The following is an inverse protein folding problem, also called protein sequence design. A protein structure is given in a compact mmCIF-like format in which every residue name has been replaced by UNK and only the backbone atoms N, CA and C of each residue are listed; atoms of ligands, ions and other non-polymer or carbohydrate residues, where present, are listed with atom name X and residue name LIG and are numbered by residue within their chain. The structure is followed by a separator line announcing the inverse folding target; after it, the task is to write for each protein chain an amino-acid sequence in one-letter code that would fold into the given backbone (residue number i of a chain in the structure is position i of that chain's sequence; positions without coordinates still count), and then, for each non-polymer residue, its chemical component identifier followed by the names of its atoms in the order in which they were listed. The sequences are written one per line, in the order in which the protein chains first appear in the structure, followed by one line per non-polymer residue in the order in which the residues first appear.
data_IF_537178785870
#
_entry.id   IF_537178785870
#
_cell.length_a   1.000
_cell.length_b   1.000
_cell.length_c   1.000
_cell.angle_alpha   90.00
_cell.angle_beta   90.00
_cell.angle_gamma   90.00
#
_symmetry.space_group_name_H-M   'P 1'
#
loop_
_entity.id
_entity.type
_entity.pdbx_description
1 polymer ?
#
# COMPACT_ATOMS: atom_id res chain seq x y z
N UNK A 1 -11.21 24.39 -9.70
CA UNK A 1 -11.53 24.01 -8.38
C UNK A 1 -9.43 24.22 -7.97
N UNK A 2 -9.56 24.78 -7.42
CA UNK A 2 -8.04 24.87 -6.59
C UNK A 2 -7.83 23.57 -5.41
N UNK A 3 -6.22 23.63 -5.55
CA UNK A 3 -6.20 22.63 -4.23
C UNK A 3 -6.47 23.28 -3.08
N UNK A 4 -6.35 24.31 -2.54
CA UNK A 4 -6.84 24.97 -1.25
C UNK A 4 -8.32 24.91 -0.98
N UNK A 5 -9.13 24.79 -2.01
CA UNK A 5 -10.89 24.62 -2.12
C UNK A 5 -11.28 23.01 -1.44
N UNK A 6 -10.31 21.59 -1.61
CA UNK A 6 -10.34 20.87 -1.24
C UNK A 6 -10.88 20.58 -0.30
N UNK A 7 -11.46 19.73 0.07
CA UNK A 7 -12.09 18.73 1.46
C UNK A 7 -12.39 17.45 1.55
N UNK A 8 -10.74 16.88 1.69
CA UNK A 8 -11.18 15.03 1.33
C UNK A 8 -11.38 14.61 2.65
N UNK A 9 -12.13 13.60 2.36
CA UNK A 9 -12.15 12.46 3.04
C UNK A 9 -11.89 11.34 2.72
N UNK A 10 -10.63 10.77 3.42
CA UNK A 10 -9.85 9.76 3.08
C UNK A 10 -9.96 8.88 3.49
N UNK A 11 -10.57 7.64 3.19
CA UNK A 11 -10.74 6.39 3.75
C UNK A 11 -9.81 4.89 3.56
N UNK A 12 -9.19 4.70 4.57
CA UNK A 12 -7.87 3.91 4.40
C UNK A 12 -8.04 2.21 5.15
N UNK A 13 -8.10 1.22 4.73
CA UNK A 13 -8.29 0.16 6.05
C UNK A 13 -6.81 -0.16 6.63
N UNK A 14 -5.37 0.63 6.07
CA UNK A 14 -4.64 0.64 7.00
C UNK A 14 -3.86 2.18 6.77
N UNK A 15 -3.56 2.96 7.53
CA UNK A 15 -2.96 4.42 7.42
C UNK A 15 -2.05 4.12 8.35
N UNK A 16 -1.55 3.93 9.59
CA UNK A 16 -0.25 4.32 10.08
C UNK A 16 0.06 3.02 11.03
N UNK A 17 -0.94 1.93 10.95
CA UNK A 17 -0.45 0.92 12.42
C UNK A 17 0.37 -0.11 11.74
N UNK A 18 0.41 0.06 10.27
CA UNK A 18 1.42 -1.18 9.94
C UNK A 18 1.93 -0.45 8.93
N UNK A 19 3.83 -0.23 8.69
CA UNK A 19 5.09 0.52 8.25
C UNK A 19 4.84 0.02 6.74
N UNK A 20 3.95 0.03 5.99
CA UNK A 20 4.53 -0.14 4.31
C UNK A 20 4.40 0.71 3.41
N UNK A 21 4.59 0.56 2.22
CA UNK A 21 5.01 1.33 1.33
C UNK A 21 3.57 2.02 0.42
N UNK A 22 2.42 1.32 0.65
CA UNK A 22 1.06 2.05 0.38
C UNK A 22 1.10 3.18 1.19
N UNK A 23 0.98 2.98 2.58
CA UNK A 23 0.68 4.11 3.89
C UNK A 23 1.46 4.60 4.11
N UNK A 24 2.53 4.76 3.78
CA UNK A 24 3.48 5.59 3.85
C UNK A 24 3.27 6.62 2.47
N UNK A 25 2.91 6.07 1.29
CA UNK A 25 2.43 7.23 -0.17
C UNK A 25 1.46 8.11 0.59
N UNK A 26 0.14 7.25 1.46
CA UNK A 26 -0.90 7.93 1.48
C UNK A 26 -0.50 9.18 2.66
N UNK A 27 0.37 8.81 3.62
CA UNK A 27 0.36 10.00 4.61
C UNK A 27 1.65 11.32 3.90
N UNK A 28 1.83 10.56 2.64
CA UNK A 28 3.06 11.57 1.94
C UNK A 28 2.11 12.94 1.17
N UNK A 29 1.24 11.86 0.78
CA UNK A 29 0.39 12.69 -0.14
C UNK A 29 -0.89 13.73 0.22
N UNK A 30 -1.14 13.19 1.67
CA UNK A 30 -2.03 13.89 2.45
C UNK A 30 -1.05 15.41 3.14
N UNK A 31 -0.33 14.97 3.74
CA UNK A 31 1.05 16.04 3.79
C UNK A 31 0.89 17.10 2.87
N UNK A 32 1.43 16.45 1.44
CA UNK A 32 1.57 17.56 -0.34
C UNK A 32 -0.10 18.09 0.03
N UNK A 33 -1.18 17.54 0.13
CA UNK A 33 -2.35 18.49 -0.13
C UNK A 33 -2.53 19.39 1.13
N UNK A 34 -2.33 18.97 2.03
CA UNK A 34 -2.28 19.86 3.37
C UNK A 34 -0.84 21.08 3.11
N UNK A 35 0.23 20.95 3.04
CA UNK A 35 1.12 21.52 2.36
C UNK A 35 0.40 22.62 1.42
N UNK A 36 -0.27 22.33 0.47
CA UNK A 36 -1.16 23.21 -0.66
C UNK A 36 -2.21 23.88 -0.13
N UNK A 37 -2.59 24.04 1.19
CA UNK A 37 -3.53 24.40 1.66
C UNK A 37 -5.10 24.03 2.37
N UNK A 38 -4.89 21.95 0.90
CA UNK A 38 -6.58 21.24 0.90
C UNK A 38 -6.40 21.02 2.72
N UNK A 39 -8.14 20.51 2.62
CA UNK A 39 -8.53 20.41 4.23
C UNK A 39 -8.21 18.37 3.96
N UNK A 40 -7.72 17.88 4.46
CA UNK A 40 -7.80 16.39 4.72
C UNK A 40 -8.70 15.51 6.21
N UNK A 41 -9.23 14.61 5.57
CA UNK A 41 -9.46 14.35 7.38
C UNK A 41 -9.26 12.66 6.68
N UNK A 42 -8.59 11.70 7.66
CA UNK A 42 -8.34 10.53 7.63
C UNK A 42 -9.23 9.37 8.15
N UNK A 43 -9.94 8.46 7.18
CA UNK A 43 -11.08 7.40 8.28
C UNK A 43 -10.30 6.03 8.29
N UNK A 44 -9.74 5.42 9.25
CA UNK A 44 -8.77 4.78 9.46
C UNK A 44 -8.79 3.76 10.48
N UNK A 45 -9.36 1.87 10.63
CA UNK A 45 -8.54 1.58 11.83
C UNK A 45 -7.66 2.60 12.79
N UNK A 46 -7.45 2.38 14.12
CA UNK A 46 -6.34 2.64 14.80
C UNK A 46 -5.87 1.81 15.90
N UNK A 47 -4.90 1.79 16.16
CA UNK A 47 -3.98 1.07 17.66
C UNK A 47 -3.53 1.71 18.48
N UNK A 48 -3.41 1.20 19.67
CA UNK A 48 -2.75 1.98 20.54
C UNK A 48 -1.12 2.78 20.29
N UNK A 49 -0.44 1.28 20.03
CA UNK A 49 0.63 1.62 19.08
C UNK A 49 0.96 1.49 17.69
N UNK A 50 1.03 2.77 16.89
CA UNK A 50 1.12 2.70 15.65
C UNK A 50 2.85 2.93 15.17
N UNK A 51 3.03 2.18 13.92
CA UNK A 51 3.99 2.30 13.51
C UNK A 51 4.71 3.71 13.10
N UNK A 52 4.18 4.49 12.91
CA UNK A 52 4.48 5.75 13.22
C UNK A 52 3.36 6.69 12.73
N UNK A 53 3.24 7.99 13.43
CA UNK A 53 2.12 8.91 13.38
C UNK A 53 2.10 9.26 12.42
N UNK A 54 0.55 9.51 12.04
CA UNK A 54 -0.18 10.09 11.01
C UNK A 54 -0.10 11.60 10.82
N UNK A 55 -0.20 11.55 9.37
CA UNK A 55 -0.07 13.11 8.51
C UNK A 55 -1.86 13.34 8.75
N UNK A 56 -1.94 14.45 9.12
CA UNK A 56 -3.22 14.53 9.35
C UNK A 56 -4.65 14.42 9.95
N UNK A 57 -5.52 14.86 10.30
CA UNK A 57 -6.95 14.35 11.10
C UNK A 57 -7.08 13.05 11.06
N UNK A 58 -6.60 12.17 11.81
CA UNK A 58 -6.99 10.85 12.02
C UNK A 58 -8.21 10.30 12.82
N UNK A 59 -9.35 9.97 12.06
CA UNK A 59 -10.73 9.54 12.87
C UNK A 59 -10.87 7.91 12.54
N UNK A 60 -10.48 7.71 14.18
CA UNK A 60 -10.53 5.72 14.30
C UNK A 60 -12.03 5.51 13.99
N UNK A 61 -12.01 4.52 13.23
CA UNK A 61 -12.22 3.53 12.48
C UNK A 61 -12.70 1.80 13.50
N UNK A 62 -13.85 1.65 14.04
CA UNK A 62 -13.52 0.17 14.73
C UNK A 62 -13.80 -0.96 13.99
N UNK A 63 -12.66 -1.59 13.99
CA UNK A 63 -12.17 -2.97 13.14
C UNK A 63 -12.14 -3.86 14.09
N UNK A 64 -11.67 -5.02 13.40
CA UNK A 64 -11.34 -6.21 14.10
C UNK A 64 -10.50 -6.39 13.50
N UNK A 65 -9.24 -7.56 14.28
CA UNK A 65 -8.16 -8.32 13.82
C UNK A 65 -8.28 -9.47 13.19
N UNK A 66 -7.86 -9.24 11.69
CA UNK A 66 -7.80 -10.45 10.81
C UNK A 66 -7.31 -11.92 11.46
N UNK A 67 -8.09 -12.99 11.26
CA UNK A 67 -7.64 -14.31 11.63
C UNK A 67 -6.61 -14.42 10.73
N UNK A 68 -5.40 -15.23 11.75
CA UNK A 68 -3.73 -15.60 10.77
C UNK A 68 -3.23 -14.22 10.46
N UNK A 69 -3.55 -13.02 10.54
CA UNK A 69 -3.24 -12.06 9.96
C UNK A 69 -3.32 -10.34 11.41
N UNK A 70 -2.66 -10.88 12.44
CA UNK A 70 -3.69 -10.25 13.95
C UNK A 70 -2.92 -8.66 13.64
N UNK A 71 -1.75 -8.39 12.56
CA UNK A 71 -1.39 -6.65 12.60
C UNK A 71 -2.35 -6.69 11.64
N UNK A 72 -3.11 -6.72 10.57
CA UNK A 72 -4.18 -6.11 9.93
C UNK A 72 -5.65 -5.90 10.67
N UNK A 73 -6.02 -5.34 10.54
CA UNK A 73 -7.63 -4.96 10.56
C UNK A 73 -8.71 -5.00 10.21
N UNK A 74 -9.61 -5.47 9.86
CA UNK A 74 -10.94 -5.49 9.68
C UNK A 74 -12.03 -4.50 9.40
N UNK A 75 -12.33 -3.19 8.68
CA UNK A 75 -13.27 -2.43 9.59
C UNK A 75 -14.49 -3.16 8.95
N UNK A 76 -15.36 -3.73 9.84
CA UNK A 76 -16.85 -3.51 9.67
C UNK A 76 -17.90 -3.12 8.89
N UNK A 77 -18.13 -1.94 9.26
CA UNK A 77 -19.03 -0.54 9.29
C UNK A 77 -18.83 0.87 9.24
N UNK A 78 -19.48 1.87 8.82
CA UNK A 78 -19.24 2.88 8.78
C UNK A 78 -19.94 3.57 10.21
N UNK A 79 -19.54 3.54 11.49
CA UNK A 79 -20.24 4.15 12.56
C UNK A 79 -21.12 5.68 12.87
N UNK A 80 -22.01 5.19 13.49
CA UNK A 80 -23.12 6.44 13.44
C UNK A 80 -22.05 8.18 13.89
N UNK A 81 -20.89 8.07 14.83
CA UNK A 81 -20.10 8.90 15.03
C UNK A 81 -19.04 9.07 13.82
N UNK A 82 -18.68 8.12 13.37
CA UNK A 82 -17.95 8.69 11.92
C UNK A 82 -18.52 9.39 10.84
N UNK A 83 -20.44 8.63 10.81
CA UNK A 83 -21.25 9.07 9.92
C UNK A 83 -21.37 11.03 9.92
N UNK A 84 -21.64 11.19 11.89
CA UNK A 84 -21.77 12.47 12.05
C UNK A 84 -20.02 13.48 11.78
N UNK A 85 -19.25 12.75 11.75
CA UNK A 85 -18.16 13.67 11.67
C UNK A 85 -17.75 13.78 10.13
N UNK A 86 -18.12 12.75 9.42
CA UNK A 86 -17.84 13.24 7.90
C UNK A 86 -18.85 14.01 7.33
N UNK A 87 -20.38 14.00 8.16
CA UNK A 87 -21.28 15.68 7.79
C UNK A 87 -20.32 16.83 8.79
N UNK A 88 -20.29 16.59 9.32
CA UNK A 88 -19.81 17.84 10.22
C UNK A 88 -18.19 18.75 8.97
N UNK A 89 -17.31 17.49 8.63
CA UNK A 89 -16.37 17.81 7.68
C UNK A 89 -16.60 18.12 6.41
N UNK A 90 -18.01 17.65 5.86
CA UNK A 90 -18.17 18.19 4.73
C UNK A 90 -17.19 18.23 3.53
N UNK A 91 -17.36 16.80 3.04
CA UNK A 91 -15.83 17.08 2.02
C UNK A 91 -16.49 17.12 0.45
N UNK A 92 -15.89 17.62 -0.29
CA UNK A 92 -16.52 18.12 -1.53
C UNK A 92 -15.31 16.71 -2.48
N UNK A 93 -14.41 15.89 -1.87
CA UNK A 93 -14.12 14.42 -2.76
C UNK A 93 -14.24 13.55 -1.78
N UNK A 94 -14.07 12.36 -2.22
CA UNK A 94 -14.16 10.91 -1.32
C UNK A 94 -12.65 10.43 -1.78
N UNK A 95 -12.08 10.22 -1.14
CA UNK A 95 -10.65 9.30 -1.98
C UNK A 95 -10.94 8.08 -0.84
N UNK A 96 -10.58 6.90 -1.43
CA UNK A 96 -10.74 5.26 -1.20
C UNK A 96 -9.29 5.10 -1.46
N UNK A 97 -8.75 4.22 -0.44
CA UNK A 97 -7.41 3.20 -0.71
C UNK A 97 -7.44 2.28 -0.41
N UNK A 98 -8.93 1.24 -0.16
CA UNK A 98 -9.30 0.06 0.30
C UNK A 98 -10.48 -0.12 0.15
N UNK A 99 -10.59 -1.63 -1.39
CA UNK A 99 -11.48 -1.93 -1.35
C UNK A 99 -12.92 -2.92 -0.39
N UNK A 100 -12.48 -2.27 1.24
CA UNK A 100 -13.25 -2.68 2.31
C UNK A 100 -14.91 -2.38 2.51
N UNK A 101 -15.36 -2.95 3.50
CA UNK A 101 -16.80 -2.82 3.38
C UNK A 101 -16.83 -1.27 4.25
N UNK A 102 -15.88 -0.41 4.67
CA UNK A 102 -16.14 0.48 5.27
C UNK A 102 -15.78 1.84 3.91
N UNK A 103 -15.26 1.45 3.10
CA UNK A 103 -14.91 2.29 1.94
C UNK A 103 -16.20 2.01 0.95
N UNK A 104 -16.73 0.63 0.95
CA UNK A 104 -17.78 0.67 0.50
C UNK A 104 -18.92 1.14 0.61
N UNK A 105 -19.34 1.54 1.98
CA UNK A 105 -20.22 2.92 2.58
C UNK A 105 -20.03 4.09 2.66
N UNK A 106 -18.96 4.19 2.53
CA UNK A 106 -18.20 5.75 2.44
C UNK A 106 -18.52 6.10 0.30
N UNK A 107 -18.46 5.50 0.07
CA UNK A 107 -18.46 5.18 -1.95
C UNK A 107 -19.84 5.37 -1.79
N UNK A 108 -20.88 4.80 -1.01
CA UNK A 108 -22.28 5.05 -1.09
C UNK A 108 -23.14 6.19 -0.63
N UNK A 109 -22.36 6.49 0.17
CA UNK A 109 -22.47 7.72 1.08
C UNK A 109 -22.43 8.98 0.14
N UNK A 110 -20.97 9.07 -0.73
CA UNK A 110 -20.32 9.96 -1.52
C UNK A 110 -21.55 10.31 -2.58
N UNK A 111 -22.05 9.17 -3.65
CA UNK A 111 -22.96 9.04 -4.41
C UNK A 111 -24.67 9.52 -3.79
N UNK A 112 -25.00 9.58 -3.01
CA UNK A 112 -26.24 10.00 -2.52
C UNK A 112 -26.17 11.06 -2.10
N UNK A 113 -24.43 11.63 -2.51
CA UNK A 113 -24.67 13.15 -2.13
C UNK A 113 -23.77 13.78 -3.31
N UNK A 114 -23.89 13.03 -4.55
CA UNK A 114 -23.63 13.44 -5.60
C UNK A 114 -22.25 13.83 -5.58
N UNK A 115 -21.21 13.36 -4.91
CA UNK A 115 -19.62 13.53 -4.33
C UNK A 115 -18.82 13.02 -5.28
N UNK A 116 -17.57 13.44 -5.99
CA UNK A 116 -16.66 12.55 -6.59
C UNK A 116 -16.04 11.80 -5.91
N UNK A 117 -15.45 10.54 -6.25
CA UNK A 117 -15.10 9.49 -6.01
C UNK A 117 -13.60 9.16 -6.41
N UNK A 118 -12.79 9.09 -6.03
CA UNK A 118 -11.29 8.77 -6.47
C UNK A 118 -10.58 7.61 -5.51
N UNK A 119 -10.21 6.18 -6.07
CA UNK A 119 -10.08 5.06 -5.54
C UNK A 119 -8.58 4.82 -5.76
N UNK A 120 -7.78 4.90 -5.01
CA UNK A 120 -5.98 3.99 -5.21
C UNK A 120 -5.97 2.72 -4.89
N UNK A 121 -5.56 2.22 -6.38
CA UNK A 121 -5.47 0.70 -6.55
C UNK A 121 -3.82 0.64 -6.09
N UNK A 122 -3.68 0.15 -4.72
CA UNK A 122 -2.28 -0.08 -4.69
C UNK A 122 -1.82 -1.52 -4.26
N UNK A 123 -2.67 -2.53 -4.19
CA UNK A 123 -2.56 -3.87 -4.53
C UNK A 123 -3.52 -4.86 -5.06
N UNK A 124 -3.50 -5.95 -5.78
CA UNK A 124 -4.05 -7.00 -6.46
C UNK A 124 -4.51 -7.71 -5.48
N UNK A 125 -5.83 -7.65 -4.60
CA UNK A 125 -6.27 -8.09 -3.78
C UNK A 125 -6.81 -9.83 -4.39
N UNK A 126 -7.13 -9.73 -5.35
CA UNK A 126 -7.69 -10.89 -5.95
C UNK A 126 -6.47 -11.95 -6.86
N UNK A 127 -5.02 -11.72 -6.43
CA UNK A 127 -3.70 -12.53 -6.49
C UNK A 127 -3.52 -12.99 -5.27
N UNK A 128 -3.78 -12.80 -4.49
CA UNK A 128 -3.46 -13.35 -3.19
C UNK A 128 -4.14 -14.68 -2.65
N UNK A 129 -5.39 -14.65 -3.46
CA UNK A 129 -5.60 -16.33 -2.69
C UNK A 129 -4.81 -17.56 -4.12
N UNK A 130 -3.94 -16.82 -4.87
CA UNK A 130 -2.98 -17.42 -5.38
C UNK A 130 -2.43 -18.41 -4.23
N UNK A 131 -1.52 -17.71 -3.20
CA UNK A 131 -0.72 -17.78 -2.48
C UNK A 131 -1.13 -18.89 -1.12
N UNK A 132 -2.48 -19.01 -1.05
CA UNK A 132 -3.16 -19.45 0.10
C UNK A 132 -4.03 -20.69 -0.72
N UNK A 133 -3.63 -21.29 -1.60
CA UNK A 133 -4.41 -22.32 -2.66
C UNK A 133 -5.55 -22.35 -2.77
N UNK A 134 -6.48 -21.03 -2.79
CA UNK A 134 -7.44 -20.76 -3.40
C UNK A 134 -8.22 -19.90 -4.53
N UNK A 135 -6.75 -20.33 -5.80
CA UNK A 135 -7.05 -19.35 -6.76
C UNK A 135 -8.16 -19.61 -7.08
N UNK A 136 -9.43 -20.38 -7.26
CA UNK A 136 -10.58 -20.85 -7.57
C UNK A 136 -11.61 -19.33 -7.50
N UNK A 137 -11.03 -19.00 -6.50
CA UNK A 137 -11.97 -17.62 -5.60
C UNK A 137 -11.74 -16.74 -6.22
N UNK A 138 -10.55 -16.22 -7.54
CA UNK A 138 -9.86 -15.20 -7.89
C UNK A 138 -11.30 -14.58 -8.81
N UNK A 139 -11.25 -14.99 -9.17
CA UNK A 139 -12.64 -14.61 -10.73
C UNK A 139 -14.02 -13.99 -9.39
N UNK A 140 -14.56 -14.29 -8.50
CA UNK A 140 -15.20 -13.91 -7.80
C UNK A 140 -14.75 -12.29 -7.17
N UNK A 141 -13.47 -12.66 -6.53
CA UNK A 141 -13.05 -11.12 -6.15
C UNK A 141 -12.64 -10.40 -6.85
N UNK A 142 -12.07 -10.61 -7.70
CA UNK A 142 -12.27 -9.76 -9.35
C UNK A 142 -13.43 -9.28 -9.49
N UNK A 143 -14.71 -9.86 -9.60
CA UNK A 143 -15.96 -8.75 -9.75
C UNK A 143 -16.52 -8.57 -8.35
N UNK A 144 -15.98 -8.89 -7.25
CA UNK A 144 -16.30 -7.75 -5.92
C UNK A 144 -15.34 -6.21 -6.62
N UNK A 145 -14.06 -6.70 -6.51
CA UNK A 145 -13.57 -5.58 -7.00
C UNK A 145 -14.08 -4.37 -8.39
N UNK A 146 -14.32 -5.08 -9.17
CA UNK A 146 -14.91 -4.54 -10.56
C UNK A 146 -16.02 -3.83 -9.96
N UNK A 147 -16.63 -4.49 -9.02
CA UNK A 147 -17.98 -3.52 -8.30
C UNK A 147 -17.73 -2.51 -7.92
N UNK A 148 -16.68 -2.89 -6.86
CA UNK A 148 -16.85 -1.61 -6.09
C UNK A 148 -15.84 -0.12 -7.39
N UNK A 149 -14.70 -0.78 -7.92
CA UNK A 149 -14.16 0.01 -8.43
C UNK A 149 -15.12 1.07 -9.66
N UNK A 150 -15.99 0.22 -10.50
CA UNK A 150 -16.75 1.31 -11.32
C UNK A 150 -17.96 1.54 -10.70
N UNK A 151 -17.76 2.00 -9.43
CA UNK A 151 -18.40 2.99 -8.43
C UNK A 151 -17.53 3.96 -8.20
N UNK A 152 -16.79 4.16 -8.40
CA UNK A 152 -15.98 5.61 -8.58
C UNK A 152 -15.51 6.14 -9.51
N UNK A 153 -15.41 7.80 -9.70
CA UNK A 153 -15.54 8.39 -10.77
C UNK A 153 -13.91 8.33 -11.62
N UNK A 154 -13.10 8.18 -10.80
CA UNK A 154 -11.67 7.83 -11.41
C UNK A 154 -10.77 6.86 -10.24
N UNK A 155 -9.50 5.94 -10.88
CA UNK A 155 -8.42 5.66 -10.46
C UNK A 155 -7.48 6.09 -10.54
N UNK A 156 -6.31 5.69 -9.59
CA UNK A 156 -5.24 6.38 -9.37
C UNK A 156 -4.43 4.83 -9.16
N UNK A 157 -3.42 4.90 -10.41
CA UNK A 157 -2.68 3.26 -10.14
C UNK A 157 -1.15 3.55 -10.11
N UNK A 158 -0.54 2.85 -9.79
CA UNK A 158 1.26 3.37 -9.32
C UNK A 158 1.82 3.14 -10.55
N UNK A 159 1.52 2.53 -11.54
CA UNK A 159 2.29 2.01 -12.76
C UNK A 159 1.11 1.80 -13.95
N UNK A 160 2.00 2.28 -15.37
CA UNK A 160 1.13 1.67 -16.43
C UNK A 160 0.76 0.74 -16.62
N UNK A 161 1.52 -0.18 -16.12
CA UNK A 161 1.16 -1.49 -16.01
C UNK A 161 0.29 -2.22 -15.40
N UNK A 162 -0.04 -1.65 -14.16
CA UNK A 162 -1.08 -1.99 -12.98
C UNK A 162 -2.07 -1.27 -13.96
N UNK A 163 -2.54 0.15 -14.04
CA UNK A 163 -3.42 0.98 -15.52
C UNK A 163 -3.82 -0.24 -16.46
N UNK A 164 -2.70 -0.79 -17.12
CA UNK A 164 -3.48 -1.88 -18.43
C UNK A 164 -4.25 -2.91 -17.74
N UNK A 165 -3.45 -3.53 -16.69
CA UNK A 165 -4.19 -4.43 -15.63
C UNK A 165 -5.96 -4.32 -15.17
N UNK A 166 -5.38 -3.44 -14.73
CA UNK A 166 -7.16 -2.24 -14.17
C UNK A 166 -7.76 -2.15 -15.64
N UNK A 167 -7.49 -1.86 -16.63
CA UNK A 167 -8.80 -1.68 -17.82
C UNK A 167 -8.90 -2.87 -18.46
N UNK A 168 -8.07 -3.99 -18.73
CA UNK A 168 -8.35 -5.48 -19.22
C UNK A 168 -9.54 -5.82 -18.13
N UNK A 169 -9.63 -6.21 -17.14
CA UNK A 169 -10.29 -6.20 -15.77
C UNK A 169 -11.44 -5.56 -16.11
N UNK A 170 -11.85 -4.19 -16.61
CA UNK A 170 -12.47 -3.48 -16.78
C UNK A 170 -13.41 -2.98 -15.67
N UNK A 171 -12.04 -2.80 -14.34
CA UNK A 171 -12.14 -2.14 -13.15
C UNK A 171 -13.08 -0.43 -13.24
N UNK A 172 -12.24 0.47 -14.18
CA UNK A 172 -12.63 1.46 -14.31
C UNK A 172 -12.34 2.03 -15.69
N UNK A 173 -12.64 3.00 -16.28
CA UNK A 173 -12.74 4.12 -17.65
C UNK A 173 -11.55 5.05 -17.32
N UNK A 174 -11.66 5.55 -16.35
CA UNK A 174 -10.75 6.65 -15.93
C UNK A 174 -9.44 6.48 -15.02
N UNK A 175 -8.68 5.96 -15.35
CA UNK A 175 -7.34 5.83 -14.59
C UNK A 175 -5.91 6.41 -15.13
N UNK A 176 -5.82 7.41 -13.77
CA UNK A 176 -4.48 8.33 -13.90
C UNK A 176 -3.31 7.62 -13.25
N UNK A 177 -2.15 8.14 -13.42
CA UNK A 177 -0.98 7.19 -13.08
C UNK A 177 -0.45 7.78 -11.64
N UNK A 178 -0.42 7.73 -10.43
CA UNK A 178 0.32 7.94 -9.12
C UNK A 178 1.46 7.00 -8.90
N UNK A 179 2.67 7.63 -9.23
CA UNK A 179 3.77 6.62 -9.51
C UNK A 179 4.15 7.00 -7.69
N UNK A 180 4.02 7.18 -6.72
CA UNK A 180 4.42 7.47 -5.36
C UNK A 180 5.42 8.31 -4.84
N UNK A 181 6.17 8.51 -6.03
CA UNK A 181 7.41 9.38 -5.98
C UNK A 181 8.58 8.40 -4.84
N UNK A 182 9.45 9.44 -4.48
CA UNK A 182 10.39 8.48 -3.72
C UNK A 182 11.10 10.12 -3.19
N UNK A 183 11.81 10.02 -1.79
CA UNK A 183 12.22 10.88 -1.32
C UNK A 183 13.72 10.72 -2.02
N UNK A 184 13.80 12.13 -2.58
CA UNK A 184 15.35 12.46 -3.27
C UNK A 184 17.00 13.08 -2.00
N UNK A 185 16.13 13.23 -1.00
CA UNK A 185 16.93 13.91 0.13
C UNK A 185 17.47 12.61 0.94
N UNK A 186 16.83 11.66 1.12
CA UNK A 186 17.20 10.13 1.82
C UNK A 186 17.86 9.47 0.39
N UNK A 187 17.22 9.07 -0.40
CA UNK A 187 17.75 8.26 -1.25
C UNK A 187 17.85 8.58 -2.21
N UNK A 188 19.10 8.56 -2.44
CA UNK A 188 19.88 9.25 -3.75
C UNK A 188 21.55 8.63 -3.36
N UNK A 189 22.04 8.31 -5.03
CA UNK A 189 23.74 7.46 -4.83
C UNK A 189 24.54 8.31 -3.96
N UNK A 190 24.60 9.68 -3.85
CA UNK A 190 25.77 10.52 -2.92
C UNK A 190 25.33 9.99 -1.36
N UNK A 191 24.44 8.95 -1.22
CA UNK A 191 24.28 8.30 -0.03
C UNK A 191 25.20 6.66 0.35
N UNK A 192 25.72 6.37 -0.82
CA UNK A 192 26.35 5.20 -0.76
C UNK A 192 27.73 5.39 0.42
N UNK A 193 27.84 5.28 1.15
CA UNK A 193 28.77 5.25 2.21
C UNK A 193 30.04 3.79 2.25
N UNK A 194 31.54 4.04 1.80
CA UNK A 194 31.97 3.03 1.42
C UNK A 194 32.46 2.38 2.94
N UNK A 195 32.60 3.07 3.74
CA UNK A 195 32.73 2.88 5.19
C UNK A 195 31.92 2.50 5.75
N UNK A 196 30.76 2.51 5.75
CA UNK A 196 29.75 1.40 6.05
C UNK A 196 29.50 0.28 5.43
N UNK A 197 29.79 -0.06 4.26
CA UNK A 197 29.81 -0.92 3.17
C UNK A 197 31.00 -1.85 4.07
N UNK A 198 32.42 -1.55 4.08
CA UNK A 198 32.73 -2.11 5.09
C UNK A 198 33.06 -2.70 6.42
N UNK A 199 32.13 -1.87 7.20
CA UNK A 199 31.67 -2.57 8.79
C UNK A 199 30.63 -3.92 8.08
N UNK A 200 30.26 -3.35 7.18
CA UNK A 200 29.26 -5.03 7.10
C UNK A 200 30.34 -5.84 6.50
N UNK A 201 31.43 -5.96 6.05
CA UNK A 201 32.29 -6.86 5.60
C UNK A 201 32.27 -7.00 3.64
N UNK A 202 32.18 -6.12 3.52
CA UNK A 202 31.74 -5.87 2.04
C UNK A 202 33.10 -4.73 1.39
N UNK A 203 33.66 -5.54 0.86
CA UNK A 203 34.76 -4.67 -0.13
C UNK A 203 34.36 -3.33 -1.18
N UNK A 204 35.12 -2.31 -1.41
CA UNK A 204 34.56 -1.64 -2.42
C UNK A 204 34.28 -2.05 -4.01
N UNK A 205 35.01 -2.81 -4.25
CA UNK A 205 34.17 -3.48 -5.28
C UNK A 205 33.41 -4.51 -5.75
N UNK A 206 33.08 -5.19 -4.26
CA UNK A 206 32.34 -6.04 -4.80
C UNK A 206 31.03 -6.04 -4.68
N UNK A 207 30.15 -6.52 -5.64
CA UNK A 207 28.56 -6.56 -5.91
C UNK A 207 28.35 -7.21 -5.10
N UNK A 208 26.97 -6.08 -4.70
CA UNK A 208 26.12 -6.72 -3.53
C UNK A 208 24.59 -6.46 -4.23
N UNK A 209 24.52 -8.14 -4.07
CA UNK A 209 22.70 -8.16 -4.89
C UNK A 209 22.16 -7.94 -2.95
N UNK A 210 21.02 -6.80 -3.12
CA UNK A 210 20.48 -6.52 -1.61
C UNK A 210 18.69 -7.09 -1.73
N UNK A 211 17.97 -7.64 -1.14
CA UNK A 211 16.63 -7.68 -0.73
C UNK A 211 16.27 -6.59 -0.02
N UNK A 212 15.41 -5.69 0.04
CA UNK A 212 14.78 -4.88 0.95
C UNK A 212 13.10 -4.95 0.98
N UNK A 213 12.86 -5.41 1.96
CA UNK A 213 10.95 -5.61 2.12
C UNK A 213 11.09 -6.81 3.18
N UNK A 214 9.16 -6.82 2.98
CA UNK A 214 8.79 -7.69 4.43
C UNK A 214 9.13 -8.98 3.92
N UNK A 215 9.22 -9.70 4.33
CA UNK A 215 9.79 -10.97 4.24
C UNK A 215 8.45 -12.13 4.21
N UNK A 216 8.20 -12.01 3.79
CA UNK A 216 6.81 -12.84 2.79
C UNK A 216 6.61 -13.52 1.11
N UNK A 217 6.09 -14.17 1.35
CA UNK A 217 5.98 -15.23 0.14
C UNK A 217 5.83 -14.25 -1.39
N UNK A 218 4.94 -13.99 -1.32
CA UNK A 218 4.32 -12.91 -2.04
C UNK A 218 5.37 -11.65 -2.75
N UNK A 219 6.43 -11.40 -2.06
CA UNK A 219 7.25 -10.54 -2.45
C UNK A 219 8.32 -11.23 -3.46
N UNK A 220 8.67 -12.86 -3.43
CA UNK A 220 8.90 -13.48 -4.81
C UNK A 220 10.76 -13.90 -4.09
N UNK A 221 10.31 -13.55 -2.87
CA UNK A 221 11.60 -14.92 -2.15
C UNK A 221 12.30 -15.57 -2.54
N UNK A 222 11.10 -16.50 -3.35
CA UNK A 222 11.79 -17.69 -3.86
C UNK A 222 12.35 -17.44 -5.18
N UNK A 223 11.80 -16.38 -5.96
CA UNK A 223 12.59 -16.06 -7.28
C UNK A 223 13.87 -15.10 -7.21
N UNK A 224 14.04 -14.77 -6.05
CA UNK A 224 15.62 -13.93 -5.48
C UNK A 224 16.30 -15.34 -5.62
N UNK A 225 16.08 -16.19 -3.79
CA UNK A 225 16.57 -17.28 -3.73
C UNK A 225 16.95 -18.22 -5.00
N UNK A 226 16.55 -18.63 -6.32
CA UNK A 226 16.93 -19.06 -6.99
C UNK A 226 17.43 -18.38 -8.03
N UNK A 227 17.48 -16.71 -8.19
CA UNK A 227 18.59 -16.00 -8.88
C UNK A 227 19.94 -15.64 -8.14
N UNK A 228 20.00 -15.92 -7.26
CA UNK A 228 21.34 -15.93 -6.24
C UNK A 228 21.86 -17.37 -6.49
N UNK A 229 21.07 -18.19 -6.54
CA UNK A 229 21.60 -19.86 -6.92
C UNK A 229 22.45 -19.94 -8.41
N UNK A 230 21.35 -19.30 -9.37
CA UNK A 230 21.62 -19.12 -10.48
C UNK A 230 23.49 -18.25 -10.78
N UNK A 231 23.53 -17.63 -10.12
CA UNK A 231 24.69 -16.89 -9.84
C UNK A 231 25.54 -17.34 -9.49
N UNK A 232 25.50 -18.34 -8.11
CA UNK A 232 26.55 -19.11 -7.85
C UNK A 232 26.68 -20.28 -8.38
N UNK A 233 26.02 -21.15 -9.69
CA UNK A 233 26.43 -21.78 -10.78
C UNK A 233 27.20 -21.07 -11.55
N UNK A 234 26.94 -19.90 -12.08
CA UNK A 234 27.73 -19.42 -13.02
C UNK A 234 28.52 -18.76 -12.58
N UNK A 235 29.36 -18.98 -11.20
CA UNK A 235 30.48 -18.48 -10.55
C UNK A 235 30.70 -16.59 -10.60
N UNK A 236 29.38 -16.25 -10.58
CA UNK A 236 29.83 -14.85 -10.39
C UNK A 236 30.16 -14.18 -9.23
N UNK A 237 31.23 -13.69 -8.54
CA UNK A 237 31.11 -13.39 -7.64
C UNK A 237 30.22 -12.32 -7.31
N UNK A 238 29.20 -12.24 -5.55
CA UNK A 238 28.76 -11.28 -5.42
C UNK A 238 28.74 -11.62 -3.73
N UNK A 239 28.24 -10.40 -3.13
CA UNK A 239 28.00 -10.25 -1.85
C UNK A 239 25.79 -10.06 -1.59
N UNK A 240 25.51 -11.31 -0.71
CA UNK A 240 23.65 -11.44 -0.47
C UNK A 240 23.65 -10.22 0.90
N UNK A 241 22.59 -9.25 0.36
CA UNK A 241 22.15 -8.40 1.56
C UNK A 241 20.80 -8.74 1.67
N UNK A 242 20.16 -8.94 3.07
CA UNK A 242 18.95 -8.88 3.13
C UNK A 242 18.49 -7.63 4.14
N UNK A 243 17.33 -7.05 3.97
CA UNK A 243 17.34 -6.32 5.08
C UNK A 243 15.85 -6.05 4.61
N UNK A 244 15.03 -6.74 5.93
CA UNK A 244 13.53 -6.86 6.43
C UNK A 244 13.51 -8.20 7.32
N UNK A 245 12.08 -8.23 7.60
CA UNK A 245 11.62 -9.09 8.58
C UNK A 245 9.86 -9.22 8.11
N UNK A 246 9.67 -10.44 8.63
CA UNK A 246 8.38 -11.39 8.05
C UNK A 246 8.57 -12.65 8.94
N UNK A 247 7.31 -13.33 8.14
CA UNK A 247 7.03 -15.03 8.72
C UNK A 247 7.65 -15.55 7.81
N UNK A 248 8.27 -15.28 7.07
CA UNK A 248 8.85 -16.40 6.31
C UNK A 248 10.61 -16.40 6.49
N UNK A 249 11.13 -15.53 7.41
CA UNK A 249 12.23 -15.55 7.33
C UNK A 249 13.31 -16.62 7.66
N UNK A 250 12.14 -17.46 8.41
CA UNK A 250 13.50 -18.82 8.66
C UNK A 250 13.48 -19.75 7.16
N UNK A 251 12.18 -19.55 6.36
CA UNK A 251 12.26 -20.32 5.17
C UNK A 251 13.03 -19.66 4.27
N UNK A 252 13.68 -18.12 4.50
CA UNK A 252 14.48 -17.28 3.34
C UNK A 252 15.93 -17.37 3.88
N UNK A 253 16.66 -17.77 4.89
CA UNK A 253 17.54 -17.93 5.70
C UNK A 253 18.15 -19.30 5.24
N UNK A 254 17.25 -20.89 4.90
CA UNK A 254 17.10 -21.81 4.94
C UNK A 254 17.77 -21.87 3.08
N UNK A 255 17.04 -21.15 2.44
CA UNK A 255 17.64 -20.70 0.72
C UNK A 255 18.29 -20.04 0.55
N UNK A 256 18.93 -19.12 1.24
CA UNK A 256 20.57 -18.19 1.16
C UNK A 256 21.59 -18.70 2.10
N UNK A 257 22.15 -19.89 2.27
CA UNK A 257 23.50 -20.35 2.89
C UNK A 257 24.28 -18.97 2.90
N UNK A 258 24.51 -18.31 3.81
CA UNK A 258 25.72 -17.27 4.45
C UNK A 258 27.20 -17.88 3.19
#
# INVERSE_FOLDING_TARGET
MDIADLRIALFSGNYNYVRDGANQALNRLAGYMLDQGASVRVYSPTVPEPAFEATGDLVGVRALPIPGRGEYRFPLWLPLNVRRDLKRFAPNVIHVSSPDLVSHQAVSWARNRQLPVLASVHTRFETYFRYYNMAWAEPVMEAILRRFYRRCDALVAPSESMAQVLREQRMNYDISIWSRGVDRDIFHPGARSDAWRRSCGIGDDEIVIGFLGRLVMEKGLDVFSDSIDALRRRGVPHKVMVIGEGPAREWFESRLPG
#
